data_IF_795704221998
#
_entry.id   IF_795704221998
#
_cell.length_a   1.000
_cell.length_b   1.000
_cell.length_c   1.000
_cell.angle_alpha   90.00
_cell.angle_beta   90.00
_cell.angle_gamma   90.00
#
_symmetry.space_group_name_H-M   'P 1'
#
loop_
_entity.id
_entity.type
_entity.pdbx_description
1 polymer ?
#
# COMPACT_ATOMS: atom_id res chain seq x y z
N UNK A 1 25.86 -50.32 24.96
CA UNK A 1 25.00 -48.92 25.93
C UNK A 1 25.16 -48.42 24.81
N UNK A 2 23.91 -47.86 24.15
CA UNK A 2 23.93 -46.90 22.46
C UNK A 2 23.03 -45.94 23.60
N UNK A 3 23.72 -44.23 23.72
CA UNK A 3 23.39 -43.05 23.82
C UNK A 3 22.73 -43.00 22.50
N UNK A 4 21.93 -42.00 22.27
CA UNK A 4 21.73 -41.38 21.05
C UNK A 4 21.55 -39.97 21.46
N UNK A 5 22.50 -39.13 20.56
CA UNK A 5 22.58 -37.80 20.90
C UNK A 5 21.58 -37.09 20.14
N UNK A 6 20.74 -36.68 21.04
CA UNK A 6 19.67 -35.34 20.63
C UNK A 6 20.63 -34.58 19.91
N UNK A 7 20.01 -34.48 18.57
CA UNK A 7 20.31 -33.62 17.65
C UNK A 7 19.23 -31.96 17.99
N UNK A 8 19.78 -31.09 18.06
CA UNK A 8 19.09 -29.90 18.74
C UNK A 8 18.14 -29.03 17.43
N UNK A 9 16.58 -29.02 17.44
CA UNK A 9 15.70 -28.50 16.76
C UNK A 9 15.85 -27.57 15.39
N UNK A 10 16.04 -28.32 14.28
CA UNK A 10 15.87 -27.87 12.96
C UNK A 10 14.29 -26.83 12.66
N UNK A 11 14.01 -25.97 13.45
CA UNK A 11 12.89 -25.59 13.31
C UNK A 11 12.95 -23.30 13.33
N UNK A 12 13.85 -23.00 13.88
CA UNK A 12 13.80 -21.44 14.05
C UNK A 12 13.90 -20.75 12.48
N UNK A 13 14.22 -20.53 11.40
CA UNK A 13 15.02 -20.04 10.93
C UNK A 13 13.81 -19.34 8.82
N UNK A 14 12.90 -20.35 9.16
CA UNK A 14 12.07 -20.02 7.87
C UNK A 14 10.84 -18.98 8.00
N UNK A 15 10.93 -18.42 9.05
CA UNK A 15 9.41 -17.37 8.57
C UNK A 15 9.67 -16.04 8.86
N UNK A 16 11.43 -15.56 8.76
CA UNK A 16 11.56 -14.18 9.01
C UNK A 16 11.00 -13.15 8.08
N UNK A 17 10.78 -13.19 6.99
CA UNK A 17 9.78 -12.29 5.89
C UNK A 17 8.35 -12.10 6.78
N UNK A 18 7.69 -13.22 7.33
CA UNK A 18 6.27 -13.40 7.36
C UNK A 18 6.16 -12.91 8.34
N UNK A 19 7.15 -13.00 9.57
CA UNK A 19 6.69 -12.41 11.23
C UNK A 19 6.98 -11.02 11.02
N UNK A 20 7.93 -10.01 10.21
CA UNK A 20 8.43 -9.16 9.94
C UNK A 20 7.20 -8.30 8.88
N UNK A 21 6.22 -8.85 7.97
CA UNK A 21 5.02 -8.36 7.44
C UNK A 21 4.07 -8.58 8.31
N UNK A 22 4.01 -8.98 9.23
CA UNK A 22 2.96 -8.94 10.25
C UNK A 22 3.26 -7.97 11.27
N UNK A 23 4.50 -7.29 12.01
CA UNK A 23 4.84 -7.02 12.77
C UNK A 23 4.35 -5.13 11.89
N UNK A 24 4.63 -4.89 10.48
CA UNK A 24 4.85 -3.66 10.29
C UNK A 24 2.98 -3.84 10.00
N UNK A 25 2.15 -4.53 9.26
CA UNK A 25 0.96 -4.69 8.89
C UNK A 25 0.35 -3.76 10.90
N UNK A 26 0.53 -5.02 11.82
CA UNK A 26 0.36 -4.30 12.99
C UNK A 26 0.35 -2.74 12.76
N UNK A 27 1.72 -1.96 12.75
CA UNK A 27 2.24 -0.87 12.88
C UNK A 27 1.24 0.10 12.16
N UNK A 28 1.13 -0.26 10.87
CA UNK A 28 0.57 0.63 9.72
C UNK A 28 -1.09 0.62 10.38
N UNK A 29 -1.87 -0.52 10.76
CA UNK A 29 -2.61 -0.44 10.85
C UNK A 29 -3.00 0.42 12.35
N UNK A 30 -2.14 0.47 13.40
CA UNK A 30 -2.19 1.33 14.84
C UNK A 30 -2.30 2.64 14.42
N UNK A 31 -1.09 2.75 13.14
CA UNK A 31 -0.96 4.92 12.76
C UNK A 31 -1.93 5.07 11.71
N UNK A 32 -3.20 4.21 11.55
CA UNK A 32 -4.20 4.12 10.61
C UNK A 32 -5.56 4.86 11.97
N UNK A 33 -5.57 3.63 12.89
CA UNK A 33 -6.30 3.89 13.76
C UNK A 33 -6.31 5.21 14.76
N UNK A 34 -4.93 5.76 14.87
CA UNK A 34 -4.34 6.61 15.39
C UNK A 34 -4.89 8.15 14.80
N UNK A 35 -4.31 8.02 13.63
CA UNK A 35 -4.84 9.38 12.60
C UNK A 35 -6.44 9.45 12.57
N UNK A 36 -7.22 8.43 12.53
CA UNK A 36 -8.31 8.35 12.18
C UNK A 36 -8.86 8.83 13.77
N UNK A 37 -8.78 8.50 14.57
CA UNK A 37 -9.00 8.93 16.28
C UNK A 37 -9.01 10.25 16.32
N UNK A 38 -7.96 10.76 15.64
CA UNK A 38 -7.16 12.23 16.19
C UNK A 38 -8.00 13.51 15.08
N UNK A 39 -8.27 12.70 14.12
CA UNK A 39 -9.17 13.32 13.09
C UNK A 39 -10.38 13.66 13.23
N UNK A 40 -11.42 12.36 14.29
CA UNK A 40 -12.32 12.27 14.46
C UNK A 40 -12.46 13.84 15.50
N UNK A 41 -11.57 13.72 16.49
CA UNK A 41 -11.71 14.88 17.51
C UNK A 41 -11.60 15.87 16.68
N UNK A 42 -10.65 16.42 15.58
CA UNK A 42 -10.37 17.91 14.78
C UNK A 42 -11.97 17.61 13.84
N UNK A 43 -12.61 17.06 13.68
CA UNK A 43 -13.69 17.22 12.67
C UNK A 43 -12.97 16.82 10.97
N UNK A 44 -11.89 16.19 10.87
CA UNK A 44 -11.50 16.48 10.00
C UNK A 44 -11.50 15.16 8.78
N UNK A 45 -11.57 15.03 7.61
CA UNK A 45 -12.03 14.02 6.59
C UNK A 45 -10.99 13.26 6.99
N UNK A 46 -11.31 11.73 7.22
CA UNK A 46 -10.27 10.78 7.78
C UNK A 46 -9.86 9.74 6.59
N UNK A 47 -10.21 9.88 5.33
CA UNK A 47 -10.13 9.10 4.06
C UNK A 47 -9.13 9.32 2.76
N UNK A 48 -8.81 8.34 1.95
CA UNK A 48 -8.56 8.82 0.66
C UNK A 48 -9.30 9.63 -0.36
N UNK A 49 -8.40 10.87 -0.63
CA UNK A 49 -9.09 12.02 -1.60
C UNK A 49 -10.09 10.82 -3.15
N UNK A 50 -11.69 11.45 -3.24
CA UNK A 50 -11.68 10.30 -4.55
C UNK A 50 -11.77 11.01 -5.55
N UNK A 51 -11.05 10.53 -6.66
CA UNK A 51 -11.29 10.60 -8.00
C UNK A 51 -12.30 11.35 -8.71
N UNK A 52 -12.12 12.74 -9.40
CA UNK A 52 -13.14 13.26 -10.13
C UNK A 52 -13.94 12.76 -10.62
N UNK A 53 -15.33 12.66 -11.15
CA UNK A 53 -15.65 12.47 -12.43
C UNK A 53 -15.23 12.49 -13.77
N UNK A 54 -15.04 10.94 -13.84
CA UNK A 54 -14.64 10.78 -15.92
C UNK A 54 -15.29 12.62 -16.58
N UNK A 55 -16.50 12.36 -16.39
CA UNK A 55 -17.06 13.55 -17.45
C UNK A 55 -17.01 14.78 -17.37
N UNK A 56 -16.18 14.97 -16.61
CA UNK A 56 -15.65 16.49 -16.33
C UNK A 56 -14.31 16.24 -17.11
N UNK A 57 -13.72 15.20 -18.04
CA UNK A 57 -12.99 15.22 -18.79
C UNK A 57 -12.85 14.69 -20.49
N UNK A 58 -12.36 15.62 -21.10
CA UNK A 58 -12.87 15.81 -22.92
C UNK A 58 -11.94 14.29 -23.59
N UNK A 59 -10.36 13.82 -22.07
CA UNK A 59 -9.74 13.25 -23.17
C UNK A 59 -9.17 11.92 -22.16
N UNK A 60 -8.95 11.25 -22.78
CA UNK A 60 -8.07 9.93 -21.98
C UNK A 60 -6.70 9.33 -23.03
N UNK A 61 -5.76 9.32 -22.08
CA UNK A 61 -4.57 8.51 -23.03
C UNK A 61 -3.87 8.15 -22.16
N UNK A 62 -3.35 6.80 -22.36
CA UNK A 62 -2.18 6.38 -21.60
C UNK A 62 -0.23 7.19 -22.00
N UNK A 63 -0.22 7.10 -20.82
CA UNK A 63 0.91 7.18 -20.29
C UNK A 63 2.51 6.99 -20.41
N UNK A 64 2.10 5.48 -20.45
CA UNK A 64 2.77 4.07 -20.08
C UNK A 64 3.30 3.79 -18.79
N UNK A 65 3.99 3.09 -18.68
CA UNK A 65 4.78 2.64 -17.10
C UNK A 65 5.99 4.02 -16.98
N UNK A 66 6.29 4.52 -15.87
CA UNK A 66 6.82 5.70 -15.41
C UNK A 66 6.98 5.67 -14.06
N UNK A 67 8.54 6.22 -13.31
CA UNK A 67 8.25 6.47 -12.08
C UNK A 67 8.14 7.26 -11.37
N UNK A 68 6.85 7.09 -10.44
CA UNK A 68 6.07 8.24 -9.80
C UNK A 68 6.40 8.79 -8.58
N UNK A 69 6.86 9.76 -8.06
CA UNK A 69 7.10 9.97 -6.50
C UNK A 69 5.69 10.07 -5.90
N UNK A 70 5.86 8.68 -4.84
CA UNK A 70 4.71 8.14 -4.44
C UNK A 70 4.05 9.64 -3.42
N UNK A 71 4.65 10.59 -2.86
CA UNK A 71 4.13 11.98 -2.52
C UNK A 71 2.67 12.76 -3.20
N UNK A 72 2.95 12.45 -4.61
CA UNK A 72 2.17 12.78 -5.68
C UNK A 72 0.98 12.13 -5.73
N UNK A 73 0.77 11.10 -5.18
CA UNK A 73 -0.51 10.45 -5.16
C UNK A 73 -1.16 10.53 -3.94
N UNK A 74 -2.11 10.90 -3.99
CA UNK A 74 -3.02 11.94 -3.59
C UNK A 74 -4.35 11.97 -3.01
N UNK A 75 -5.07 10.67 -3.69
CA UNK A 75 -6.16 9.87 -3.65
C UNK A 75 -6.10 8.77 -4.32
N UNK A 76 -7.56 7.74 -4.72
CA UNK A 76 -7.97 7.00 -5.18
C UNK A 76 -9.19 6.74 -5.87
N UNK A 77 -9.62 6.00 -7.09
CA UNK A 77 -10.43 5.68 -7.67
C UNK A 77 -12.08 4.78 -7.23
N UNK A 78 -11.27 4.01 -6.08
CA UNK A 78 -11.96 3.11 -5.13
C UNK A 78 -11.11 2.79 -3.96
N UNK A 79 -11.91 1.58 -2.82
CA UNK A 79 -11.41 1.97 -1.51
C UNK A 79 -11.08 3.08 -0.74
N UNK A 80 -11.77 3.86 -1.03
CA UNK A 80 -11.34 5.27 -0.13
C UNK A 80 -11.62 4.67 1.23
N UNK A 81 -12.48 3.77 1.58
CA UNK A 81 -12.45 3.82 3.15
C UNK A 81 -11.66 2.64 3.86
N UNK A 82 -10.60 1.90 2.90
CA UNK A 82 -10.24 0.99 3.83
C UNK A 82 -8.64 1.46 3.98
N UNK A 83 -8.30 2.44 3.70
CA UNK A 83 -7.46 3.19 3.79
C UNK A 83 -7.25 4.90 4.26
N UNK A 84 -6.32 5.33 5.21
CA UNK A 84 -6.23 6.52 5.60
C UNK A 84 -5.51 7.22 4.45
N UNK A 85 -5.77 8.75 4.46
CA UNK A 85 -4.95 9.29 3.45
C UNK A 85 -3.57 9.49 3.46
N UNK A 86 -3.01 8.35 3.96
CA UNK A 86 -1.22 8.27 3.95
C UNK A 86 -1.30 7.08 3.72
N UNK A 87 -2.52 6.03 3.04
CA UNK A 87 -2.58 4.76 2.64
C UNK A 87 -2.55 4.08 3.74
N UNK A 88 -2.38 3.87 5.54
CA UNK A 88 -2.35 3.26 6.38
C UNK A 88 -3.47 2.29 6.24
N UNK A 89 -3.74 1.28 6.19
CA UNK A 89 -4.64 0.26 6.38
C UNK A 89 -5.56 0.60 8.30
N UNK A 90 -7.19 0.74 8.06
CA UNK A 90 -8.18 1.05 8.37
C UNK A 90 -8.50 -0.36 9.28
N UNK A 91 -8.70 -1.63 8.38
CA UNK A 91 -9.39 -2.57 8.92
C UNK A 91 -8.51 -3.75 8.79
N UNK A 92 -9.15 -5.07 9.62
CA UNK A 92 -8.36 -6.05 9.14
C UNK A 92 -8.29 -7.12 8.01
N UNK A 93 -9.30 -6.60 7.56
CA UNK A 93 -9.98 -7.40 6.29
C UNK A 93 -8.67 -7.51 4.99
N UNK A 94 -7.58 -6.14 5.17
CA UNK A 94 -7.00 -6.06 4.28
C UNK A 94 -5.35 -6.86 4.64
N UNK A 95 -5.23 -7.07 5.93
CA UNK A 95 -4.09 -8.45 6.50
C UNK A 95 -3.43 -9.24 6.00
N UNK A 96 -4.36 -9.95 5.25
CA UNK A 96 -3.91 -11.08 4.65
C UNK A 96 -2.82 -10.71 3.06
N UNK A 97 -3.24 -10.22 2.32
CA UNK A 97 -3.02 -9.83 1.26
C UNK A 97 -1.68 -8.59 1.37
N UNK A 98 -1.97 -7.60 2.36
CA UNK A 98 -0.77 -6.70 2.72
C UNK A 98 0.30 -7.54 3.09
N UNK A 99 -0.04 -8.27 3.73
CA UNK A 99 1.52 -9.38 4.49
C UNK A 99 1.45 -10.18 3.15
N UNK A 100 1.10 -11.02 2.07
CA UNK A 100 1.68 -11.41 0.89
C UNK A 100 2.71 -10.45 0.35
N UNK A 101 1.94 -9.09 -0.02
CA UNK A 101 2.96 -8.26 -0.95
C UNK A 101 4.04 -7.51 -0.11
N UNK A 102 4.34 -7.58 1.11
CA UNK A 102 5.26 -7.00 1.91
C UNK A 102 6.36 -8.52 2.07
N UNK A 103 5.78 -9.71 1.90
CA UNK A 103 6.30 -10.73 2.09
C UNK A 103 7.17 -10.94 0.45
N UNK A 104 6.70 -10.57 -0.32
CA UNK A 104 7.08 -10.70 -2.00
C UNK A 104 8.28 -9.78 -1.96
N UNK A 105 8.03 -8.56 -1.45
CA UNK A 105 9.09 -7.25 -1.71
C UNK A 105 10.38 -7.66 -0.79
N UNK A 106 10.09 -8.34 0.58
CA UNK A 106 11.18 -8.53 1.80
C UNK A 106 11.94 -9.69 0.82
N UNK A 107 11.75 -10.89 -0.07
CA UNK A 107 11.94 -11.77 -0.63
C UNK A 107 12.33 -11.23 -2.17
N UNK A 108 12.27 -9.97 -2.33
CA UNK A 108 12.99 -9.50 -3.67
C UNK A 108 12.19 -9.65 -5.04
N UNK A 109 10.76 -10.16 -4.64
CA UNK A 109 10.03 -10.71 -5.99
C UNK A 109 9.62 -9.61 -6.72
N UNK A 110 9.64 -9.54 -7.65
CA UNK A 110 9.20 -8.50 -8.68
C UNK A 110 7.46 -8.40 -8.79
N UNK A 111 6.97 -7.26 -8.13
CA UNK A 111 5.56 -7.39 -8.11
C UNK A 111 4.97 -6.35 -9.62
N UNK A 112 3.76 -6.65 -10.22
CA UNK A 112 3.61 -5.82 -11.29
C UNK A 112 3.38 -4.13 -10.65
N UNK A 113 3.27 -3.04 -11.12
CA UNK A 113 3.76 -1.93 -11.63
C UNK A 113 1.50 -1.43 -10.40
N UNK A 114 1.84 -0.15 -10.17
CA UNK A 114 0.43 -0.04 -9.48
C UNK A 114 -0.12 0.73 -10.59
N UNK A 115 -1.50 1.12 -10.69
CA UNK A 115 -2.09 1.41 -11.67
C UNK A 115 -2.44 2.96 -11.23
N UNK A 116 -2.10 4.11 -12.06
CA UNK A 116 -2.37 5.27 -11.43
C UNK A 116 -3.36 6.21 -12.50
N UNK A 117 -4.12 6.78 -12.32
CA UNK A 117 -5.09 7.99 -13.22
C UNK A 117 -4.12 9.50 -12.59
N UNK A 118 -3.85 10.24 -13.63
CA UNK A 118 -3.12 11.80 -13.32
C UNK A 118 -4.55 12.80 -14.14
N UNK A 119 -4.56 13.36 -12.76
CA UNK A 119 -5.15 14.75 -13.39
C UNK A 119 -4.88 16.14 -12.74
N UNK A 120 -4.76 16.50 -13.55
CA UNK A 120 -4.03 18.21 -13.32
C UNK A 120 -2.57 18.07 -12.35
N UNK A 121 -2.05 17.45 -12.67
CA UNK A 121 -0.60 16.70 -12.17
C UNK A 121 -0.04 16.06 -11.08
N UNK A 122 -1.89 15.41 -10.50
CA UNK A 122 -1.69 14.90 -9.27
C UNK A 122 -2.42 13.39 -9.84
N UNK A 123 -1.75 12.58 -8.60
CA UNK A 123 -2.27 11.02 -9.33
C UNK A 123 -3.48 10.44 -8.26
N UNK A 124 -4.05 9.85 -9.00
CA UNK A 124 -5.34 8.68 -8.02
C UNK A 124 -5.10 7.20 -8.30
N UNK A 125 -4.93 6.60 -6.86
CA UNK A 125 -4.42 4.96 -6.82
C UNK A 125 -5.75 4.60 -7.42
N UNK A 126 -6.14 3.53 -8.92
CA UNK A 126 -6.78 2.85 -9.34
C UNK A 126 -6.64 1.30 -8.86
N UNK A 127 -5.54 0.67 -9.04
CA UNK A 127 -4.81 -0.35 -8.68
C UNK A 127 -4.02 -0.16 -7.36
N UNK A 128 -3.23 -0.87 -7.18
CA UNK A 128 -1.96 -1.44 -6.44
C UNK A 128 -2.08 -0.90 -4.18
N UNK A 129 -3.31 -0.49 -3.88
CA UNK A 129 -2.93 0.21 -2.49
C UNK A 129 -2.60 -0.77 -1.20
N UNK A 130 -1.98 -1.71 -1.36
CA UNK A 130 -1.09 -2.77 -0.40
C UNK A 130 0.08 -2.37 -1.42
N UNK A 131 0.75 -2.63 -2.05
CA UNK A 131 1.46 -2.20 -2.61
C UNK A 131 2.28 -0.53 -2.19
N UNK A 132 1.31 0.32 -2.22
CA UNK A 132 1.31 1.85 -1.68
C UNK A 132 1.67 1.80 -0.79
N UNK A 133 0.52 1.21 -0.08
CA UNK A 133 0.80 1.19 1.69
C UNK A 133 2.02 0.32 2.53
N UNK A 134 2.70 -0.66 1.85
CA UNK A 134 3.86 -1.38 2.21
C UNK A 134 5.23 -0.07 1.64
N UNK A 135 5.03 0.19 0.18
CA UNK A 135 6.22 1.10 -0.52
C UNK A 135 6.42 2.55 0.94
N UNK A 136 5.07 3.35 1.40
CA UNK A 136 4.99 4.09 2.26
C UNK A 136 5.43 3.72 3.65
N UNK A 137 5.02 2.28 4.06
CA UNK A 137 5.44 1.68 5.43
C UNK A 137 7.29 1.72 5.57
N UNK A 138 7.77 1.32 4.31
CA UNK A 138 9.33 1.21 4.58
C UNK A 138 10.08 2.17 3.77
N UNK A 139 9.05 3.77 3.65
CA UNK A 139 9.84 5.26 3.70
C UNK A 139 10.37 4.62 2.00
N UNK A 140 9.79 4.21 1.23
CA UNK A 140 9.89 4.53 -0.40
C UNK A 140 9.55 5.74 -1.10
N UNK A 141 10.32 6.50 -1.67
CA UNK A 141 10.08 7.45 -1.96
C UNK A 141 9.30 7.72 -3.59
N UNK A 142 9.76 6.83 -4.21
CA UNK A 142 9.36 6.86 -5.85
C UNK A 142 8.95 4.80 -6.03
N UNK A 143 7.81 4.73 -6.75
CA UNK A 143 6.60 3.76 -7.51
C UNK A 143 6.46 3.55 -8.65
N UNK A 144 7.02 2.52 -9.12
CA UNK A 144 6.39 2.23 -10.78
C UNK A 144 5.23 1.85 -10.59
N UNK A 145 4.68 3.00 -11.60
CA UNK A 145 3.26 2.94 -12.08
C UNK A 145 2.84 3.00 -13.95
N UNK A 146 1.66 2.43 -14.29
CA UNK A 146 1.04 2.57 -15.28
C UNK A 146 0.15 3.44 -15.29
N UNK A 147 0.32 4.58 -16.49
CA UNK A 147 -0.80 6.17 -15.98
C UNK A 147 -1.42 6.16 -17.17
N UNK A 148 -2.40 6.52 -16.60
CA UNK A 148 -3.62 6.88 -17.51
C UNK A 148 -3.64 8.29 -16.98
N UNK A 149 -3.90 9.26 -18.65
CA UNK A 149 -3.90 10.35 -18.23
C UNK A 149 -5.02 11.15 -18.51
N UNK A 150 -5.70 11.71 -17.67
CA UNK A 150 -7.08 12.45 -17.64
C UNK A 150 -7.11 14.04 -18.21
N UNK A 151 -7.43 14.16 -19.09
CA UNK A 151 -7.21 15.82 -19.71
C UNK A 151 -8.78 16.35 -19.94
N UNK A 152 -9.04 17.71 -19.56
CA UNK A 152 -10.04 18.63 -19.85
C UNK A 152 -10.18 19.26 -20.95
#
# INVERSE_FOLDING_TARGET
MFTPMMGPAIGRSYNRPADEARRQFNAALQRGNLFTALNGLLGRRQGLNSLPSFAEFRREYSRGLVTVPIRKIIGSENRSRDYDRFFNPLNETTRERWIRVAVSIFKGRPLPPITLIEVDGFYYLRDGHHRVSVARMNGQLEIEALVTVWER
#
